data_IF_088060961819
#
_entry.id   IF_088060961819
#
_cell.length_a   1.000
_cell.length_b   1.000
_cell.length_c   1.000
_cell.angle_alpha   90.00
_cell.angle_beta   90.00
_cell.angle_gamma   90.00
#
_symmetry.space_group_name_H-M   'P 1'
#
loop_
_entity.id
_entity.type
_entity.pdbx_description
1 polymer ?
#
# COMPACT_ATOMS: atom_id res chain seq x y z
N UNK A 1 25.70 -5.72 15.60
CA UNK A 1 24.70 -5.83 14.03
C UNK A 1 23.54 -4.74 14.43
N UNK A 2 23.28 -3.48 13.96
CA UNK A 2 22.34 -2.49 13.68
C UNK A 2 21.12 -3.21 13.77
N UNK A 3 20.21 -3.44 14.54
CA UNK A 3 18.90 -3.81 14.06
C UNK A 3 17.75 -3.19 12.90
N UNK A 4 17.84 -3.93 11.95
CA UNK A 4 17.79 -3.02 10.47
C UNK A 4 16.24 -2.90 10.73
N UNK A 5 15.60 -2.07 10.23
CA UNK A 5 14.13 -1.91 10.46
C UNK A 5 13.47 -2.88 9.45
N UNK A 6 12.41 -3.50 9.60
CA UNK A 6 11.12 -4.22 9.59
C UNK A 6 10.37 -3.87 8.21
N UNK A 7 10.21 -4.22 7.34
CA UNK A 7 8.97 -3.33 6.57
C UNK A 7 7.96 -4.54 5.75
N UNK A 8 6.83 -4.37 6.04
CA UNK A 8 5.43 -5.05 5.62
C UNK A 8 5.03 -5.00 4.35
N UNK A 9 4.94 -4.73 3.31
CA UNK A 9 4.10 -4.54 1.67
C UNK A 9 2.85 -5.24 1.44
N UNK A 10 1.77 -5.27 1.85
CA UNK A 10 0.98 -5.83 1.52
C UNK A 10 0.99 -5.81 -0.39
N UNK A 11 0.73 -6.85 -1.30
CA UNK A 11 0.54 -6.96 -2.32
C UNK A 11 1.59 -6.28 -2.86
N UNK A 12 2.69 -6.89 -2.78
CA UNK A 12 4.17 -6.51 -3.15
C UNK A 12 4.98 -7.72 -3.98
N UNK A 13 4.17 -8.48 -5.00
CA UNK A 13 4.91 -8.92 -6.46
C UNK A 13 5.32 -8.76 -6.92
N UNK A 14 4.35 -7.00 -7.42
CA UNK A 14 4.28 -6.31 -8.54
C UNK A 14 4.42 -5.16 -9.11
N UNK A 15 4.26 -4.13 -9.85
CA UNK A 15 3.54 -3.03 -9.71
C UNK A 15 4.32 -1.62 -8.65
N UNK A 16 3.22 -1.33 -8.10
CA UNK A 16 3.47 -0.22 -7.43
C UNK A 16 4.37 -0.90 -5.85
N UNK A 17 3.60 -1.76 -5.14
CA UNK A 17 4.06 -2.27 -4.27
C UNK A 17 5.48 -3.28 -4.41
N UNK A 18 5.91 -3.66 -5.20
CA UNK A 18 6.79 -4.52 -5.99
C UNK A 18 7.84 -2.74 -5.85
N UNK A 19 7.72 -1.88 -6.38
CA UNK A 19 8.50 -0.43 -6.30
C UNK A 19 8.36 -0.08 -4.94
N UNK A 20 7.73 -0.37 -4.05
CA UNK A 20 7.99 0.09 -2.26
C UNK A 20 8.83 -0.55 -1.52
N UNK A 21 8.84 -1.94 -2.10
CA UNK A 21 9.19 -3.07 -1.30
C UNK A 21 10.84 -2.55 -1.59
N UNK A 22 11.34 -2.84 -3.41
CA UNK A 22 12.40 -2.64 -3.37
C UNK A 22 12.91 -0.91 -2.68
N UNK A 23 12.41 0.59 -2.96
CA UNK A 23 13.02 1.52 -2.17
C UNK A 23 13.18 1.49 -1.02
N UNK A 24 12.20 0.82 -0.04
CA UNK A 24 12.89 0.45 1.17
C UNK A 24 13.96 -0.69 1.69
N UNK A 25 14.14 -1.50 0.88
CA UNK A 25 14.96 -2.84 0.36
C UNK A 25 16.46 -1.36 0.37
N UNK A 26 16.46 -0.92 -0.61
CA UNK A 26 17.57 0.34 -1.21
C UNK A 26 17.69 0.87 0.21
N UNK A 27 16.81 1.56 1.10
CA UNK A 27 16.88 2.02 2.60
C UNK A 27 17.80 0.96 3.50
N UNK A 28 17.45 -0.12 3.25
CA UNK A 28 18.26 -1.13 4.27
C UNK A 28 17.34 -1.65 5.45
N UNK A 29 16.12 -1.19 5.23
CA UNK A 29 15.10 -2.48 5.77
C UNK A 29 15.08 -3.84 5.30
N UNK A 30 14.70 -4.66 6.24
CA UNK A 30 14.40 -5.99 5.83
C UNK A 30 12.93 -5.83 5.59
N UNK A 31 12.76 -6.60 4.32
CA UNK A 31 11.37 -6.62 3.75
C UNK A 31 10.56 -7.71 3.64
N UNK A 32 9.32 -7.66 4.14
CA UNK A 32 8.52 -8.90 3.84
C UNK A 32 7.10 -8.71 2.79
N UNK A 33 7.30 -9.15 1.90
CA UNK A 33 6.14 -8.63 1.38
C UNK A 33 5.05 -9.88 0.99
N UNK A 34 3.14 -9.61 1.06
CA UNK A 34 2.31 -10.80 0.49
C UNK A 34 2.20 -10.63 -0.54
N UNK A 35 1.94 -11.69 -0.96
CA UNK A 35 0.86 -12.01 -2.33
C UNK A 35 -0.34 -12.83 -2.09
N UNK A 36 -0.83 -12.74 -2.87
CA UNK A 36 -2.45 -13.93 -3.01
C UNK A 36 -1.91 -14.94 -3.94
N UNK A 37 -1.77 -15.03 -5.43
CA UNK A 37 -1.93 -15.49 -6.26
C UNK A 37 -0.41 -15.66 -6.93
N UNK A 38 0.17 -15.06 -7.60
CA UNK A 38 1.65 -15.20 -8.32
C UNK A 38 2.64 -15.47 -7.53
N UNK A 39 2.66 -16.38 -7.06
CA UNK A 39 4.19 -16.78 -6.37
C UNK A 39 5.21 -16.82 -7.67
N UNK A 40 5.14 -16.94 -8.23
CA UNK A 40 6.52 -17.02 -9.32
C UNK A 40 6.88 -15.39 -9.34
N UNK A 41 6.30 -14.28 -9.52
CA UNK A 41 6.32 -12.99 -9.75
C UNK A 41 6.67 -12.88 -8.00
N UNK A 42 6.54 -13.09 -7.01
CA UNK A 42 6.67 -12.75 -5.22
C UNK A 42 8.09 -13.27 -5.17
N UNK A 43 8.28 -14.58 -5.69
CA UNK A 43 9.76 -15.15 -5.52
C UNK A 43 10.90 -14.25 -6.32
N UNK A 44 10.44 -13.89 -7.33
CA UNK A 44 11.56 -12.96 -8.25
C UNK A 44 11.45 -11.23 -7.79
N UNK A 45 10.72 -11.00 -6.77
CA UNK A 45 10.94 -9.79 -6.35
C UNK A 45 11.59 -10.39 -4.95
N UNK A 46 11.45 -11.20 -4.36
CA UNK A 46 12.28 -11.10 -3.07
C UNK A 46 13.52 -11.77 -3.17
N UNK A 47 13.94 -12.38 -4.59
CA UNK A 47 15.31 -12.07 -5.30
C UNK A 47 16.38 -11.02 -5.40
N UNK A 48 15.40 -10.01 -5.93
CA UNK A 48 15.50 -8.25 -6.25
C UNK A 48 16.13 -8.08 -4.76
N UNK A 49 15.16 -8.15 -3.98
CA UNK A 49 15.30 -7.36 -2.45
C UNK A 49 16.69 -8.23 -1.81
N UNK A 50 16.64 -9.65 -1.50
CA UNK A 50 17.71 -9.98 -1.95
C UNK A 50 18.86 -9.58 -2.10
N UNK A 51 19.30 -9.44 -3.48
CA UNK A 51 20.51 -8.97 -3.88
C UNK A 51 20.68 -6.98 -3.40
N UNK A 52 19.49 -6.27 -2.81
CA UNK A 52 19.99 -5.44 -2.39
C UNK A 52 20.70 -5.28 -0.92
N UNK A 53 20.60 -6.83 -0.20
CA UNK A 53 21.03 -7.04 1.00
C UNK A 53 19.90 -7.02 2.06
N UNK A 54 18.94 -6.92 1.57
CA UNK A 54 18.00 -7.12 2.44
C UNK A 54 17.62 -8.58 2.82
N UNK A 55 17.16 -8.73 4.01
CA UNK A 55 16.63 -10.32 3.91
C UNK A 55 15.01 -10.54 4.16
N UNK A 56 14.64 -10.40 3.00
CA UNK A 56 13.54 -10.73 2.73
C UNK A 56 12.76 -11.69 2.05
N UNK A 57 11.26 -11.91 2.47
CA UNK A 57 10.70 -13.03 2.43
C UNK A 57 9.23 -12.60 1.53
N UNK A 58 8.77 -13.65 0.71
CA UNK A 58 7.47 -13.81 0.17
C UNK A 58 6.25 -14.13 0.92
N UNK A 59 4.96 -14.00 1.32
CA UNK A 59 4.45 -14.69 2.05
C UNK A 59 2.97 -14.73 1.75
N UNK A 60 2.82 -16.06 1.53
CA UNK A 60 1.20 -16.36 0.47
C UNK A 60 -0.05 -15.96 1.65
N UNK A 61 -1.15 -14.96 1.44
CA UNK A 61 -1.96 -14.97 2.55
C UNK A 61 -3.33 -13.91 1.80
N UNK A 62 -4.42 -14.17 1.84
CA UNK A 62 -5.66 -13.40 1.81
C UNK A 62 -5.25 -12.56 2.70
N UNK A 63 -5.34 -11.05 2.56
CA UNK A 63 -5.15 -9.52 3.34
C UNK A 63 -6.71 -9.62 3.42
N UNK A 64 -7.85 -9.85 2.60
CA UNK A 64 -9.19 -9.88 3.01
C UNK A 64 -9.76 -10.98 4.17
N UNK A 65 -8.62 -12.19 4.72
CA UNK A 65 -8.85 -12.99 5.28
C UNK A 65 -8.59 -12.24 6.80
N UNK A 66 -9.10 -12.11 7.76
CA UNK A 66 -8.68 -11.79 9.16
C UNK A 66 -7.64 -12.77 9.88
N UNK A 67 -8.12 -14.06 9.83
CA UNK A 67 -7.70 -15.43 10.80
C UNK A 67 -6.30 -15.57 9.88
N UNK A 68 -5.82 -15.81 8.51
CA UNK A 68 -4.72 -16.06 7.46
C UNK A 68 -4.05 -14.54 8.03
N UNK A 69 -4.01 -13.27 8.27
CA UNK A 69 -3.61 -12.15 8.19
C UNK A 69 -2.53 -12.06 9.56
N UNK A 70 -3.70 -12.70 10.89
CA UNK A 70 -3.23 -12.51 12.00
C UNK A 70 -2.29 -13.87 12.41
N UNK A 71 -2.28 -14.79 11.42
CA UNK A 71 -1.49 -15.84 11.57
C UNK A 71 0.20 -15.60 11.05
N UNK A 72 -0.57 -14.72 9.81
CA UNK A 72 0.89 -14.29 8.86
C UNK A 72 1.83 -13.26 10.11
N UNK A 73 0.67 -12.12 10.54
CA UNK A 73 1.43 -11.61 11.36
C UNK A 73 2.65 -11.81 12.64
N UNK A 74 1.55 -12.61 13.40
CA UNK A 74 2.66 -13.93 14.35
C UNK A 74 3.60 -14.57 13.78
N UNK A 75 3.90 -15.32 12.82
CA UNK A 75 4.71 -15.44 11.96
C UNK A 75 6.79 -14.71 11.91
N UNK A 76 5.91 -13.24 11.26
CA UNK A 76 6.30 -12.36 11.04
C UNK A 76 7.22 -12.30 12.50
N UNK A 77 7.05 -11.62 12.97
CA UNK A 77 6.84 -11.52 15.16
C UNK A 77 7.70 -12.74 15.35
N UNK A 78 7.27 -13.72 14.95
CA UNK A 78 8.56 -14.83 15.71
C UNK A 78 9.77 -14.59 14.47
N UNK A 79 10.18 -14.14 13.16
CA UNK A 79 10.96 -14.19 12.49
C UNK A 79 11.60 -13.29 13.32
N UNK A 80 11.16 -12.26 12.45
CA UNK A 80 11.57 -10.74 12.44
C UNK A 80 11.84 -9.49 14.35
N UNK A 81 11.18 -10.09 14.65
CA UNK A 81 10.65 -9.91 16.21
C UNK A 81 9.98 -7.99 16.10
N UNK A 82 9.88 -7.57 14.77
CA UNK A 82 9.60 -6.04 15.06
C UNK A 82 8.56 -6.15 13.71
N UNK A 83 7.97 -4.91 13.38
CA UNK A 83 7.69 -4.29 12.13
C UNK A 83 7.77 -2.49 12.73
N UNK A 84 8.28 -2.06 11.78
CA UNK A 84 8.72 -0.67 11.87
C UNK A 84 8.11 0.06 10.69
N UNK A 85 7.77 -0.66 9.04
CA UNK A 85 6.87 -0.02 8.18
C UNK A 85 5.65 -1.19 8.10
N UNK A 86 4.47 -0.41 7.53
CA UNK A 86 3.42 -0.88 6.84
C UNK A 86 3.44 -0.14 5.69
N UNK A 87 3.33 -1.35 4.73
CA UNK A 87 2.78 -0.53 3.50
C UNK A 87 1.67 -0.79 3.12
N UNK A 88 0.02 -0.46 3.83
CA UNK A 88 -1.69 -1.08 2.68
C UNK A 88 -1.53 -0.79 1.86
N UNK A 89 -1.16 -1.39 0.54
CA UNK A 89 -1.01 -1.19 -0.94
C UNK A 89 -1.79 -2.59 -1.55
N UNK A 90 -2.06 -3.93 -1.18
CA UNK A 90 -2.68 -4.63 -1.64
C UNK A 90 -4.33 -4.14 -2.15
N UNK A 91 -4.74 -4.47 -3.07
CA UNK A 91 -6.34 -3.71 -3.92
C UNK A 91 -6.42 -4.77 -5.28
N UNK A 92 -7.34 -4.54 -5.69
CA UNK A 92 -8.53 -4.99 -6.95
C UNK A 92 -9.18 -3.87 -7.54
N UNK A 93 -9.59 -4.11 -8.41
CA UNK A 93 -10.32 -3.13 -9.40
C UNK A 93 -11.46 -4.28 -9.92
N UNK A 94 -13.02 -3.88 -9.70
CA UNK A 94 -14.24 -4.38 -10.53
C UNK A 94 -15.24 -3.47 -10.97
N UNK A 95 -14.49 -2.62 -12.14
CA UNK A 95 -14.93 -1.64 -12.46
C UNK A 95 -15.94 -1.72 -13.74
N UNK A 96 -17.35 -0.75 -13.81
CA UNK A 96 -18.57 -1.07 -13.60
C UNK A 96 -19.67 0.38 -13.59
N UNK A 97 -20.45 0.05 -14.67
CA UNK A 97 -21.21 1.35 -14.66
C UNK A 97 -22.06 0.91 -12.72
N UNK A 98 -22.39 1.59 -11.92
CA UNK A 98 -23.33 1.61 -10.96
C UNK A 98 -24.66 0.51 -10.99
N UNK A 99 -25.55 1.19 -11.89
CA UNK A 99 -26.45 0.64 -12.00
C UNK A 99 -26.25 -1.04 -12.45
N UNK A 100 -25.16 -1.51 -13.04
CA UNK A 100 -24.95 -2.58 -13.26
C UNK A 100 -23.62 -3.71 -12.47
N UNK A 101 -23.30 -2.48 -11.73
CA UNK A 101 -22.33 -3.66 -10.31
C UNK A 101 -23.04 -4.31 -9.55
N UNK A 102 -22.68 -5.91 -9.87
CA UNK A 102 -23.26 -6.44 -8.98
C UNK A 102 -22.93 -6.28 -7.49
N UNK A 103 -23.69 -7.25 -6.27
CA UNK A 103 -23.21 -6.95 -4.67
C UNK A 103 -21.86 -7.37 -4.46
N UNK A 104 -21.45 -8.47 -5.29
CA UNK A 104 -19.84 -9.43 -5.46
C UNK A 104 -18.95 -8.68 -5.86
N UNK A 105 -19.24 -7.80 -6.72
CA UNK A 105 -17.62 -7.03 -7.21
C UNK A 105 -18.02 -5.80 -6.38
N UNK A 106 -18.73 -5.32 -5.94
CA UNK A 106 -18.68 -4.30 -4.55
C UNK A 106 -17.80 -4.92 -3.30
N UNK A 107 -18.92 -6.45 -2.77
CA UNK A 107 -17.68 -6.45 -1.52
C UNK A 107 -16.51 -7.44 -1.70
N UNK A 108 -16.15 -7.28 -3.30
CA UNK A 108 -14.67 -7.89 -3.18
C UNK A 108 -13.84 -6.79 -3.06
N UNK A 109 -14.25 -5.58 -3.67
CA UNK A 109 -13.75 -4.16 -3.67
C UNK A 109 -13.18 -3.73 -2.14
N UNK A 110 -14.53 -3.70 -1.36
CA UNK A 110 -14.50 -3.35 -0.05
C UNK A 110 -13.72 -3.86 0.96
N UNK A 111 -14.00 -5.38 0.37
CA UNK A 111 -12.98 -6.63 1.76
C UNK A 111 -11.66 -6.13 0.88
N UNK A 112 -10.86 -6.41 -0.05
CA UNK A 112 -9.93 -6.22 -0.54
C UNK A 112 -8.91 -5.03 -0.41
N UNK A 113 -9.95 -3.89 -0.47
CA UNK A 113 -9.29 -2.22 -0.69
C UNK A 113 -9.22 -1.58 0.78
N UNK A 114 -10.08 -2.20 1.59
CA UNK A 114 -10.46 -1.36 2.41
C UNK A 114 -10.44 -2.05 3.92
N UNK A 115 -11.28 -2.90 3.99
CA UNK A 115 -11.57 -4.34 5.42
C UNK A 115 -10.04 -4.43 5.34
N UNK A 116 -9.48 -5.01 4.74
CA UNK A 116 -7.55 -5.20 4.42
C UNK A 116 -6.81 -4.25 5.09
N UNK A 117 -7.05 -3.71 4.68
CA UNK A 117 -6.46 -2.29 5.59
C UNK A 117 -6.42 -2.18 7.37
N UNK A 118 -7.58 -2.55 7.72
CA UNK A 118 -8.06 -3.04 8.83
C UNK A 118 -7.39 -4.39 9.86
N UNK A 119 -7.72 -5.13 8.68
CA UNK A 119 -7.35 -6.35 9.34
C UNK A 119 -5.28 -6.59 9.54
N UNK A 120 -4.98 -5.67 8.58
CA UNK A 120 -3.41 -5.82 8.78
C UNK A 120 -2.66 -4.62 9.72
N UNK A 121 -3.88 -4.16 9.92
CA UNK A 121 -3.05 -2.52 10.65
C UNK A 121 -3.44 -2.61 11.68
N UNK A 122 -4.37 -3.73 12.48
CA UNK A 122 -4.98 -3.77 13.71
C UNK A 122 -3.77 -4.69 14.52
N UNK A 123 -3.19 -5.32 14.04
CA UNK A 123 -2.39 -6.32 15.01
C UNK A 123 -1.01 -6.00 14.55
N UNK A 124 -0.43 -4.68 13.83
CA UNK A 124 0.65 -4.28 13.60
C UNK A 124 0.78 -2.91 14.23
N UNK A 125 -0.03 -2.26 14.48
CA UNK A 125 -0.45 -1.46 15.32
C UNK A 125 -0.13 -1.67 16.85
N UNK A 126 -0.44 -2.83 17.24
CA UNK A 126 -0.42 -3.55 18.38
C UNK A 126 1.28 -3.60 18.80
N UNK A 127 1.87 -4.04 17.48
CA UNK A 127 3.28 -4.06 17.76
C UNK A 127 4.15 -2.88 17.90
N UNK A 128 3.50 -1.87 16.96
CA UNK A 128 4.17 -0.77 16.90
C UNK A 128 4.06 0.37 18.32
N UNK A 129 3.10 -0.08 18.78
CA UNK A 129 2.57 0.60 20.33
C UNK A 129 3.70 0.12 21.51
N UNK A 130 3.68 -1.07 21.46
CA UNK A 130 4.78 -1.51 22.11
C UNK A 130 6.47 -1.42 21.97
N UNK A 131 6.65 -0.49 20.88
CA UNK A 131 7.64 -0.87 20.19
C UNK A 131 8.44 0.98 20.55
N UNK A 132 6.72 1.89 20.70
CA UNK A 132 6.82 2.83 20.28
C UNK A 132 7.38 4.16 19.39
N UNK A 133 6.99 2.99 18.09
CA UNK A 133 7.73 4.18 16.97
C UNK A 133 6.93 2.93 15.78
N UNK A 134 7.01 3.75 14.80
CA UNK A 134 6.53 2.89 13.46
C UNK A 134 6.30 4.14 12.34
N UNK A 135 5.58 3.32 11.34
CA UNK A 135 5.08 4.19 10.13
C UNK A 135 4.25 3.61 9.20
N UNK A 136 2.92 3.92 9.21
CA UNK A 136 1.84 3.23 8.03
C UNK A 136 1.56 3.97 6.90
N UNK A 137 1.68 3.53 6.02
CA UNK A 137 1.32 4.04 4.72
C UNK A 137 0.33 3.49 3.87
N UNK A 138 -0.81 3.91 3.93
CA UNK A 138 -2.31 3.44 3.24
C UNK A 138 -2.21 3.83 1.66
N UNK A 139 -2.10 2.56 0.15
CA UNK A 139 -2.08 3.08 -1.00
C UNK A 139 -3.67 3.86 -1.14
N UNK A 140 -4.15 4.70 -1.05
CA UNK A 140 -5.09 5.95 -1.49
C UNK A 140 -5.24 5.60 -2.85
N UNK A 141 -6.07 6.26 -3.43
CA UNK A 141 -6.13 7.16 -5.11
C UNK A 141 -6.93 8.17 -5.13
N UNK A 142 -6.33 8.44 -6.52
CA UNK A 142 -6.70 10.13 -6.85
C UNK A 142 -8.73 9.57 -6.73
N UNK A 143 -8.99 8.54 -7.15
CA UNK A 143 -10.82 7.83 -7.68
C UNK A 143 -10.83 7.56 -5.94
N UNK A 144 -10.33 7.96 -4.86
CA UNK A 144 -10.99 8.18 -3.48
C UNK A 144 -10.91 9.69 -3.43
N UNK A 145 -10.26 10.53 -3.50
CA UNK A 145 -10.44 11.97 -3.43
C UNK A 145 -11.75 12.84 -4.40
N UNK A 146 -11.70 12.28 -5.56
CA UNK A 146 -12.31 13.05 -6.93
C UNK A 146 -13.49 12.10 -6.93
N UNK A 147 -13.88 10.39 -6.93
CA UNK A 147 -14.45 9.73 -7.54
C UNK A 147 -13.81 9.30 -8.57
N UNK A 148 -14.65 8.72 -9.23
CA UNK A 148 -14.48 8.27 -10.68
C UNK A 148 -15.80 7.48 -11.47
N UNK A 149 -15.90 7.95 -12.64
CA UNK A 149 -17.23 7.12 -13.37
C UNK A 149 -16.96 5.51 -13.56
N UNK A 150 -17.65 4.46 -13.20
CA UNK A 150 -17.34 3.28 -13.34
C UNK A 150 -16.46 2.71 -12.24
N UNK A 151 -16.28 3.44 -10.67
CA UNK A 151 -15.71 2.90 -9.74
C UNK A 151 -16.05 3.10 -8.54
N UNK A 152 -17.69 3.17 -8.68
CA UNK A 152 -18.39 3.45 -6.98
C UNK A 152 -17.58 2.58 -6.00
N UNK A 153 -17.90 1.54 -6.03
CA UNK A 153 -17.03 0.79 -5.09
C UNK A 153 -15.17 0.68 -4.93
N UNK A 154 -14.74 1.25 -5.77
CA UNK A 154 -13.39 1.63 -5.39
C UNK A 154 -13.01 2.92 -4.82
N UNK A 155 -13.89 3.91 -5.74
CA UNK A 155 -13.63 5.32 -4.95
C UNK A 155 -13.98 5.54 -3.53
N UNK A 156 -15.38 4.33 -2.95
CA UNK A 156 -15.77 4.60 -2.26
C UNK A 156 -14.41 3.97 -1.00
N UNK A 157 -14.01 2.44 -1.19
CA UNK A 157 -12.65 2.16 -0.65
C UNK A 157 -11.46 2.99 -0.45
N UNK A 158 -11.46 3.49 -1.38
CA UNK A 158 -9.76 4.32 -1.26
C UNK A 158 -10.41 5.79 -0.55
N UNK A 159 -11.65 6.39 -0.40
CA UNK A 159 -11.82 7.23 0.17
C UNK A 159 -12.09 6.73 1.42
N UNK A 160 -12.65 5.80 1.65
CA UNK A 160 -12.59 5.04 3.27
C UNK A 160 -11.44 4.74 3.82
N UNK A 161 -10.32 4.70 3.10
CA UNK A 161 -8.60 4.60 3.49
C UNK A 161 -8.20 6.18 4.08
N UNK A 162 -8.57 7.44 3.53
CA UNK A 162 -8.49 8.63 3.64
C UNK A 162 -9.16 8.68 4.56
N UNK A 163 -10.21 8.63 5.15
CA UNK A 163 -10.63 8.55 6.59
C UNK A 163 -10.22 7.72 7.79
N UNK A 164 -10.26 6.66 7.32
CA UNK A 164 -9.16 5.66 8.34
C UNK A 164 -7.65 5.81 8.51
N UNK A 165 -6.81 6.76 7.61
CA UNK A 165 -5.65 7.40 7.65
C UNK A 165 -5.61 8.66 8.61
N UNK A 166 -6.91 9.36 8.69
CA UNK A 166 -6.56 10.63 9.18
C UNK A 166 -7.21 10.37 10.87
N UNK A 167 -8.38 9.42 10.93
CA UNK A 167 -8.60 9.05 12.27
C UNK A 167 -7.04 8.48 13.27
N UNK A 168 -6.59 7.53 12.36
CA UNK A 168 -5.39 6.58 13.24
C UNK A 168 -4.15 7.58 13.21
N UNK A 169 -3.76 8.44 12.52
CA UNK A 169 -2.80 9.65 13.14
C UNK A 169 -3.29 9.94 13.92
N UNK A 170 -4.31 10.60 14.44
CA UNK A 170 -4.45 11.20 15.48
C UNK A 170 -4.27 10.10 16.63
N UNK A 171 -4.97 8.88 16.66
CA UNK A 171 -5.14 7.86 17.86
C UNK A 171 -3.26 7.52 18.41
N UNK A 172 -2.89 7.42 17.22
CA UNK A 172 -1.73 6.46 17.13
C UNK A 172 -0.13 7.43 17.87
N UNK A 173 -0.72 8.61 17.34
CA UNK A 173 0.66 9.99 17.28
C UNK A 173 1.37 9.85 19.02
N UNK A 174 0.55 9.35 20.13
CA UNK A 174 0.87 9.58 21.18
C UNK A 174 2.14 8.55 21.31
N UNK A 175 2.01 7.98 20.75
CA UNK A 175 2.91 6.28 20.40
C UNK A 175 4.06 6.45 19.55
N UNK A 176 4.24 7.65 18.95
CA UNK A 176 5.08 7.72 18.14
C UNK A 176 4.77 6.96 16.40
N UNK A 177 3.79 7.01 16.23
CA UNK A 177 3.48 6.20 15.25
C UNK A 177 2.84 6.74 14.19
N UNK A 178 3.25 7.34 12.72
CA UNK A 178 2.53 8.41 11.66
C UNK A 178 2.04 7.26 11.24
N UNK A 179 0.54 7.85 10.43
CA UNK A 179 0.03 7.39 10.01
C UNK A 179 -0.37 8.05 8.69
N UNK A 180 -0.32 7.75 7.13
CA UNK A 180 -0.01 9.07 6.41
C UNK A 180 -1.40 7.96 4.75
N UNK A 181 -1.36 8.66 3.70
CA UNK A 181 -1.75 8.06 2.56
C UNK A 181 -0.96 8.51 1.44
N UNK A 182 -0.65 7.74 0.70
CA UNK A 182 -0.04 8.44 -0.70
C UNK A 182 -1.54 7.79 -1.91
N UNK A 183 -1.87 9.07 -2.64
CA UNK A 183 -2.87 8.85 -3.80
C UNK A 183 -2.70 9.21 -4.81
N UNK A 184 -1.67 7.90 -5.65
CA UNK A 184 -1.48 7.76 -6.86
C UNK A 184 -2.74 8.29 -7.97
N UNK A 185 -2.17 8.88 -8.85
CA UNK A 185 -2.69 9.26 -10.39
C UNK A 185 -3.07 8.00 -11.28
N UNK A 186 -2.46 8.05 -12.94
CA UNK A 186 -2.46 7.09 -13.54
C UNK A 186 -0.90 6.70 -13.42
N UNK A 187 -0.76 5.07 -13.42
CA UNK A 187 0.47 4.69 -12.80
C UNK A 187 0.79 3.58 -14.12
N UNK A 188 1.92 3.55 -14.80
CA UNK A 188 2.44 2.04 -15.55
C UNK A 188 2.46 1.20 -15.02
N UNK A 189 1.20 -0.09 -14.52
CA UNK A 189 1.48 -0.98 -14.18
C UNK A 189 0.26 -1.63 -15.26
N UNK A 190 -0.11 -2.92 -14.65
CA UNK A 190 -0.37 -4.26 -15.18
C UNK A 190 -2.23 -3.72 -14.82
N UNK A 191 -2.93 -2.57 -13.83
CA UNK A 191 -4.13 -2.43 -13.72
C UNK A 191 -4.15 -1.41 -15.01
N UNK A 192 -3.29 -0.27 -15.68
CA UNK A 192 -3.15 0.59 -16.50
C UNK A 192 -2.98 0.31 -17.69
N UNK A 193 -2.59 -0.64 -18.32
CA UNK A 193 -1.67 -0.84 -19.61
C UNK A 193 -2.74 -0.86 -20.73
N UNK A 194 -4.05 -1.20 -19.95
CA UNK A 194 -4.92 -1.75 -21.18
C UNK A 194 -5.61 -0.09 -21.11
N UNK A 195 -5.92 0.97 -20.67
CA UNK A 195 -6.53 2.03 -21.05
C UNK A 195 -5.73 2.71 -21.73
N UNK A 196 -6.52 3.74 -22.22
CA UNK A 196 -6.56 4.56 -23.72
C UNK A 196 -5.41 5.60 -23.08
N UNK A 197 -3.78 5.08 -23.37
CA UNK A 197 -3.04 5.89 -22.50
C UNK A 197 -2.85 7.41 -22.69
N UNK A 198 -2.63 7.60 -24.29
CA UNK A 198 -2.89 8.95 -25.10
C UNK A 198 -4.11 9.40 -24.51
N UNK A 199 -4.74 9.24 -24.45
CA UNK A 199 -5.97 9.92 -23.66
C UNK A 199 -6.31 11.10 -22.53
N UNK A 200 -5.27 9.90 -21.36
CA UNK A 200 -5.27 9.84 -20.43
C UNK A 200 -4.01 11.15 -20.15
N UNK A 201 -2.74 10.88 -21.07
CA UNK A 201 -1.62 11.75 -20.85
C UNK A 201 -2.02 12.86 -21.65
N UNK A 202 -2.89 13.27 -22.27
CA UNK A 202 -3.20 14.30 -22.57
C UNK A 202 -3.99 15.48 -21.46
N UNK A 203 -4.73 14.88 -20.62
CA UNK A 203 -5.01 15.44 -19.61
C UNK A 203 -4.33 15.55 -18.17
N UNK A 204 -3.09 14.84 -18.21
CA UNK A 204 -1.90 14.76 -17.04
C UNK A 204 -1.09 16.54 -17.20
N UNK A 205 -1.29 17.23 -16.43
CA UNK A 205 -0.14 18.95 -17.01
C UNK A 205 1.25 17.81 -17.43
N UNK A 206 2.22 17.35 -16.61
CA UNK A 206 2.69 16.75 -16.76
C UNK A 206 3.23 15.68 -17.79
N UNK A 207 2.43 15.59 -18.50
CA UNK A 207 2.29 14.91 -20.05
C UNK A 207 2.87 13.29 -19.81
N UNK A 208 2.95 12.76 -18.79
CA UNK A 208 3.17 11.38 -18.84
C UNK A 208 2.78 10.63 -17.52
N UNK A 209 2.08 9.43 -17.64
CA UNK A 209 2.59 8.28 -17.06
C UNK A 209 3.12 8.28 -15.93
N UNK A 210 2.43 8.17 -14.30
CA UNK A 210 3.87 7.91 -13.82
C UNK A 210 4.32 6.74 -13.65
N UNK A 211 5.60 6.35 -12.73
CA UNK A 211 6.13 5.11 -12.97
C UNK A 211 5.68 4.69 -11.18
N UNK A 212 6.10 3.29 -11.30
CA UNK A 212 5.78 2.87 -9.88
C UNK A 212 6.63 3.57 -9.05
N UNK A 213 8.11 3.84 -9.40
CA UNK A 213 8.83 4.27 -8.33
C UNK A 213 8.56 5.61 -8.08
N UNK A 214 7.69 6.36 -9.16
CA UNK A 214 7.48 7.95 -8.45
C UNK A 214 6.62 7.79 -7.21
N UNK A 215 5.55 6.83 -7.18
CA UNK A 215 4.85 6.05 -6.10
C UNK A 215 5.97 5.76 -4.73
N UNK A 216 7.14 5.25 -5.11
CA UNK A 216 7.74 4.25 -4.18
C UNK A 216 8.81 4.88 -3.42
N UNK A 217 8.63 6.23 -3.96
CA UNK A 217 9.85 7.27 -3.69
C UNK A 217 9.07 8.07 -2.31
N UNK A 218 8.34 8.46 -2.22
CA UNK A 218 6.96 8.96 -1.64
C UNK A 218 6.77 8.40 -0.56
N UNK A 219 6.47 7.25 -0.47
CA UNK A 219 6.18 5.94 0.39
C UNK A 219 7.47 6.40 1.40
N UNK A 220 8.51 5.88 0.75
CA UNK A 220 9.98 6.00 1.28
C UNK A 220 9.84 6.96 2.08
N UNK A 221 10.05 8.61 1.56
CA UNK A 221 9.70 9.57 2.40
C UNK A 221 9.02 9.73 3.39
N UNK A 222 7.74 9.18 3.51
CA UNK A 222 6.64 9.63 4.60
C UNK A 222 6.79 8.29 5.61
N UNK A 223 7.86 6.82 5.25
CA UNK A 223 8.33 5.86 6.22
C UNK A 223 9.28 6.22 6.59
N UNK A 224 10.32 6.54 6.22
CA UNK A 224 11.79 6.81 6.51
C UNK A 224 12.53 8.19 7.17
N UNK A 225 11.83 8.85 5.61
CA UNK A 225 12.65 10.07 6.19
C UNK A 225 12.65 11.08 6.76
N UNK A 226 11.45 11.47 6.99
CA UNK A 226 10.28 12.69 7.78
C UNK A 226 9.84 11.60 9.43
N UNK A 227 9.73 12.79 10.04
CA UNK A 227 9.61 12.49 11.39
C UNK A 227 8.10 13.25 11.90
N UNK A 228 7.60 14.16 11.10
CA UNK A 228 6.90 15.04 11.76
C UNK A 228 5.37 15.35 10.92
N UNK A 229 5.45 14.44 9.52
CA UNK A 229 4.08 14.32 8.73
C UNK A 229 3.49 13.18 9.12
N UNK A 230 2.51 13.30 9.63
CA UNK A 230 0.82 12.47 9.98
C UNK A 230 -0.35 12.83 9.56
N UNK A 231 -1.25 11.97 9.44
CA UNK A 231 -2.68 12.48 8.51
C UNK A 231 -2.98 13.05 7.43
N UNK A 232 -1.87 13.11 7.15
CA UNK A 232 -1.52 13.49 5.36
C UNK A 232 -1.97 12.44 4.16
N UNK A 233 -2.51 13.10 3.24
CA UNK A 233 -2.90 12.41 1.98
C UNK A 233 -2.05 13.12 0.55
N UNK A 234 -1.26 12.42 0.20
CA UNK A 234 -0.36 13.04 -0.87
C UNK A 234 -0.36 13.08 -1.84
N UNK A 235 -0.60 13.22 -2.68
CA UNK A 235 -1.30 13.24 -4.54
C UNK A 235 -0.05 12.93 -4.92
N UNK A 236 0.10 12.52 -5.71
CA UNK A 236 1.41 11.48 -6.69
C UNK A 236 0.63 11.48 -8.34
N UNK A 237 0.13 12.24 -9.31
CA UNK A 237 -0.37 12.06 -9.98
C UNK A 237 -0.36 13.00 -11.09
N UNK A 238 1.01 13.65 -11.31
CA UNK A 238 1.23 14.60 -12.10
C UNK A 238 0.74 16.02 -12.45
N UNK A 239 0.03 16.50 -11.66
CA UNK A 239 -1.03 17.41 -11.57
C UNK A 239 -2.32 16.90 -12.43
N UNK A 240 -2.75 16.17 -12.18
CA UNK A 240 -3.86 15.82 -13.18
C UNK A 240 -4.95 16.07 -12.16
N UNK A 241 -4.85 16.71 -10.51
CA UNK A 241 -6.22 17.11 -9.85
C UNK A 241 -5.17 17.84 -9.07
N UNK A 242 -5.59 19.01 -9.26
CA UNK A 242 -5.55 20.23 -8.44
C UNK A 242 -6.33 21.50 -8.40
#
# INVERSE_FOLDING_TARGET
MENKKVALVTGGSRGIGKACAVELAKAGCDVIINYAGNEEAANKTVEELKALGSNSKAMKFDVSNQELVEAAIKEIMDEYKRIDVLVNNAGITRDGLFMRMSAQNWLDVINTNLNSAYFVTNPVSKIMIKQRSGAIVNMASISGIYGNAGQANYSTAKAGLIGFTKALAKELASRNIRVNAVAPGFIQTDMTKNLPQEQIVDKIPLKRLGEPEDIAKTVKFLALDTTYITGQVIGVDGGLVI
#
